data_IF_161669871508
#
_entry.id   IF_161669871508
#
_cell.length_a   1.000
_cell.length_b   1.000
_cell.length_c   1.000
_cell.angle_alpha   90.00
_cell.angle_beta   90.00
_cell.angle_gamma   90.00
#
_symmetry.space_group_name_H-M   'P 1'
#
loop_
_entity.id
_entity.type
_entity.pdbx_description
1 polymer ?
#
# COMPACT_ATOMS: atom_id res chain seq x y z
N UNK A 1 -16.49 -19.63 -4.73
CA UNK A 1 -15.40 -18.60 -5.23
C UNK A 1 -13.60 -18.49 -4.87
N UNK A 2 -13.37 -17.64 -6.01
CA UNK A 2 -11.91 -17.64 -5.59
C UNK A 2 -11.37 -16.25 -5.60
N UNK A 3 -10.68 -15.69 -4.26
CA UNK A 3 -10.38 -14.47 -4.19
C UNK A 3 -8.61 -14.77 -4.50
N UNK A 4 -8.42 -13.41 -5.52
CA UNK A 4 -7.02 -13.32 -5.79
C UNK A 4 -6.62 -12.22 -5.23
N UNK A 5 -5.45 -12.52 -4.34
CA UNK A 5 -4.69 -11.56 -3.58
C UNK A 5 -2.68 -11.34 -3.80
N UNK A 6 -2.63 -10.26 -3.10
CA UNK A 6 -0.89 -9.91 -3.27
C UNK A 6 -0.90 -10.62 -1.11
N UNK A 7 0.39 -11.67 -1.47
CA UNK A 7 0.59 -12.49 -0.50
C UNK A 7 1.48 -13.61 -0.60
N UNK A 8 1.99 -14.20 0.09
CA UNK A 8 2.51 -15.55 0.67
C UNK A 8 2.16 -16.53 0.84
N UNK A 9 2.01 -17.66 0.42
CA UNK A 9 1.41 -19.08 1.17
C UNK A 9 -0.09 -18.56 2.18
N UNK A 10 0.17 -18.48 3.00
CA UNK A 10 -1.52 -18.19 3.92
C UNK A 10 -1.19 -16.51 4.49
N UNK A 11 -0.36 -16.07 3.95
CA UNK A 11 0.16 -14.75 4.79
C UNK A 11 -0.18 -13.57 3.66
N UNK A 12 -1.46 -12.72 3.67
CA UNK A 12 -1.77 -11.82 3.01
C UNK A 12 -0.93 -10.48 3.15
N UNK A 13 -0.59 -9.77 2.01
CA UNK A 13 1.17 -9.26 2.40
C UNK A 13 0.19 -7.48 2.41
N UNK A 14 0.98 -6.75 3.18
CA UNK A 14 0.46 -5.77 3.73
C UNK A 14 1.03 -4.56 2.22
N UNK A 15 1.39 -4.90 1.70
CA UNK A 15 1.38 -4.11 0.07
C UNK A 15 0.25 -3.60 -0.46
N UNK A 16 -0.94 -3.96 -0.32
CA UNK A 16 -2.25 -3.91 -0.62
C UNK A 16 -2.85 -4.37 0.56
N UNK A 17 -3.69 -3.21 1.57
CA UNK A 17 -4.55 -3.26 2.61
C UNK A 17 -5.90 -3.91 1.95
N UNK A 18 -6.16 -3.30 0.86
CA UNK A 18 -7.33 -3.47 0.18
C UNK A 18 -7.50 -5.52 0.17
N UNK A 19 -6.08 -6.34 0.06
CA UNK A 19 -6.21 -8.19 -0.06
C UNK A 19 -6.23 -7.71 1.20
N UNK A 20 -6.25 -7.40 1.94
CA UNK A 20 -6.16 -7.64 3.65
C UNK A 20 -7.62 -7.69 3.91
N UNK A 21 -8.19 -6.80 3.38
CA UNK A 21 -9.61 -6.11 3.85
C UNK A 21 -10.19 -7.56 3.40
N UNK A 22 -10.26 -7.89 2.02
CA UNK A 22 -10.75 -8.86 1.15
C UNK A 22 -10.72 -10.17 1.74
N UNK A 23 -9.91 -10.42 2.44
CA UNK A 23 -9.59 -11.78 3.08
C UNK A 23 -10.20 -11.86 4.55
N UNK A 24 -9.93 -10.74 4.90
CA UNK A 24 -11.27 -10.58 6.00
C UNK A 24 -12.81 -10.66 6.00
N UNK A 25 -12.76 -9.72 5.17
CA UNK A 25 -14.19 -9.97 4.80
C UNK A 25 -14.97 -11.22 4.63
N UNK A 26 -14.36 -11.70 3.71
CA UNK A 26 -14.66 -13.04 2.82
C UNK A 26 -14.29 -13.82 3.80
N UNK A 27 -13.91 -14.23 4.81
CA UNK A 27 -13.80 -15.37 6.26
C UNK A 27 -15.04 -14.53 6.97
N UNK A 28 -15.35 -13.70 7.60
CA UNK A 28 -16.47 -13.12 7.79
C UNK A 28 -17.46 -13.51 7.36
N UNK A 29 -18.20 -13.52 6.38
CA UNK A 29 -19.07 -13.79 5.24
C UNK A 29 -19.75 -14.81 4.99
N UNK A 30 -18.55 -16.00 4.11
CA UNK A 30 -18.90 -16.82 3.96
C UNK A 30 -17.87 -17.96 4.66
N UNK A 31 -18.65 -19.33 4.38
CA UNK A 31 -18.37 -20.28 5.25
C UNK A 31 -17.13 -21.08 4.29
N UNK A 32 -16.20 -21.67 5.16
CA UNK A 32 -14.72 -21.94 5.11
C UNK A 32 -14.82 -22.94 3.09
N UNK A 33 -15.77 -23.17 3.27
CA UNK A 33 -16.04 -24.66 2.09
C UNK A 33 -16.52 -23.69 0.98
N UNK A 34 -16.68 -22.43 0.88
CA UNK A 34 -17.68 -21.65 0.11
C UNK A 34 -16.53 -20.70 -1.22
N UNK A 35 -15.58 -20.85 0.00
CA UNK A 35 -14.44 -19.95 -0.92
C UNK A 35 -13.03 -20.77 -1.02
N UNK A 36 -12.44 -20.04 -1.50
CA UNK A 36 -10.79 -20.21 -1.91
C UNK A 36 -10.22 -19.05 -1.81
N UNK A 37 -9.01 -18.35 -1.32
CA UNK A 37 -8.13 -17.41 -0.85
C UNK A 37 -6.44 -18.28 -1.55
N UNK A 38 -6.62 -17.64 -2.76
CA UNK A 38 -5.52 -17.57 -3.88
C UNK A 38 -4.17 -16.39 -3.76
N UNK A 39 -2.92 -16.57 -3.49
CA UNK A 39 -1.68 -15.96 -3.38
C UNK A 39 -1.51 -15.95 -4.67
N UNK A 40 -1.94 -15.24 -5.68
CA UNK A 40 -1.70 -15.30 -7.24
C UNK A 40 -0.63 -14.23 -7.26
N UNK A 41 -0.45 -12.72 -6.56
CA UNK A 41 0.53 -11.91 -7.22
C UNK A 41 0.18 -11.20 -8.45
N UNK A 42 -0.90 -11.49 -9.10
CA UNK A 42 -0.90 -11.81 -10.71
C UNK A 42 -1.77 -10.52 -10.90
N UNK A 43 -1.48 -9.33 -11.46
CA UNK A 43 -2.20 -8.54 -11.61
C UNK A 43 -3.07 -8.48 -13.01
N UNK A 44 -2.52 -9.38 -13.77
CA UNK A 44 -3.44 -9.64 -14.73
C UNK A 44 -4.64 -10.19 -14.93
N UNK A 45 -4.74 -11.05 -14.10
CA UNK A 45 -6.29 -11.36 -13.55
C UNK A 45 -6.97 -10.29 -13.80
N UNK A 46 -6.88 -9.20 -13.51
CA UNK A 46 -7.70 -7.96 -13.20
C UNK A 46 -7.69 -7.18 -14.32
N UNK A 47 -8.74 -6.87 -14.29
CA UNK A 47 -9.65 -5.64 -15.81
C UNK A 47 -9.03 -4.55 -15.49
N UNK A 48 -8.63 -4.39 -14.17
CA UNK A 48 -8.58 -3.01 -13.75
C UNK A 48 -6.50 -2.95 -13.50
N UNK A 49 -5.82 -3.81 -13.92
CA UNK A 49 -4.78 -4.56 -13.42
C UNK A 49 -4.19 -3.91 -11.68
N UNK A 50 -4.98 -4.76 -11.02
CA UNK A 50 -5.11 -3.92 -9.63
C UNK A 50 -5.58 -5.59 -8.81
N UNK A 51 -5.38 -6.19 -7.63
CA UNK A 51 -5.49 -6.75 -7.02
C UNK A 51 -6.24 -5.82 -5.68
N UNK A 52 -7.11 -6.44 -4.83
CA UNK A 52 -7.89 -7.67 -4.97
C UNK A 52 -8.79 -8.02 -6.41
N UNK A 53 -8.87 -9.13 -6.39
CA UNK A 53 -10.04 -9.80 -7.30
C UNK A 53 -10.54 -11.10 -7.15
N UNK A 54 -12.41 -10.83 -6.98
CA UNK A 54 -13.27 -12.47 -6.55
C UNK A 54 -13.51 -12.63 -7.68
N UNK A 55 -12.98 -14.45 -8.27
CA UNK A 55 -13.91 -14.77 -9.49
C UNK A 55 -14.85 -15.47 -8.90
N UNK A 56 -16.10 -15.33 -9.38
CA UNK A 56 -17.52 -15.85 -8.72
C UNK A 56 -17.82 -16.77 -10.18
N UNK A 57 -18.47 -17.67 -9.87
CA UNK A 57 -19.14 -19.16 -11.15
C UNK A 57 -20.31 -18.23 -11.81
N UNK A 58 -20.89 -17.22 -11.04
CA UNK A 58 -22.24 -16.81 -11.69
C UNK A 58 -22.21 -15.73 -12.50
N UNK A 59 -20.97 -14.65 -11.23
CA UNK A 59 -21.21 -13.30 -11.79
C UNK A 59 -19.93 -12.72 -12.67
N UNK A 60 -19.20 -13.86 -12.75
CA UNK A 60 -18.07 -13.66 -13.37
C UNK A 60 -16.75 -12.64 -12.00
N UNK A 61 -16.01 -11.74 -12.96
CA UNK A 61 -14.96 -11.18 -11.86
C UNK A 61 -15.19 -9.90 -11.18
N UNK A 62 -15.32 -9.70 -9.91
CA UNK A 62 -15.25 -8.28 -9.24
C UNK A 62 -13.91 -8.06 -8.98
N UNK A 63 -13.51 -6.73 -9.18
CA UNK A 63 -11.97 -5.89 -9.06
C UNK A 63 -12.15 -4.67 -8.27
N UNK A 64 -11.02 -5.08 -7.36
CA UNK A 64 -11.43 -4.30 -6.08
C UNK A 64 -12.34 -4.56 -4.78
N UNK A 65 -11.49 -3.93 -3.65
CA UNK A 65 -11.91 -4.50 -2.56
C UNK A 65 -13.65 -3.61 -2.63
N UNK A 66 -14.50 -2.64 -3.17
CA UNK A 66 -15.22 -1.65 -3.42
C UNK A 66 -16.64 -3.18 -3.72
N UNK A 67 -15.97 -3.59 -5.17
CA UNK A 67 -17.11 -4.51 -5.99
C UNK A 67 -17.19 -5.57 -5.11
N UNK A 68 -16.13 -6.40 -4.58
CA UNK A 68 -16.41 -7.51 -3.58
C UNK A 68 -16.85 -7.25 -2.48
N UNK A 69 -16.72 -5.79 -1.73
CA UNK A 69 -17.74 -5.70 -0.59
C UNK A 69 -19.24 -5.52 -0.71
N UNK A 70 -19.48 -4.91 -2.17
CA UNK A 70 -20.27 -4.98 -2.26
C UNK A 70 -21.36 -6.29 -2.94
N UNK A 71 -20.44 -7.29 -3.36
CA UNK A 71 -21.01 -8.29 -4.19
C UNK A 71 -21.61 -9.45 -3.09
N UNK A 72 -20.39 -9.15 -1.92
CA UNK A 72 -20.88 -10.00 -0.74
C UNK A 72 -22.02 -9.88 0.60
N UNK A 73 -22.12 -8.04 0.02
CA UNK A 73 -22.97 -7.55 1.00
C UNK A 73 -24.43 -8.05 0.19
N UNK A 74 -24.23 -8.07 -0.84
CA UNK A 74 -25.75 -8.07 -1.79
C UNK A 74 -26.32 -9.69 -1.37
N UNK A 75 -25.40 -10.91 -1.33
CA UNK A 75 -25.98 -12.09 -0.95
C UNK A 75 -26.63 -12.51 0.00
N UNK A 76 -27.84 -13.06 -0.25
CA UNK A 76 -28.44 -13.78 0.55
C UNK A 76 -27.62 -14.70 1.88
N UNK A 77 -26.64 -14.97 1.51
CA UNK A 77 -25.79 -15.85 2.63
C UNK A 77 -25.58 -14.95 4.04
N UNK A 78 -25.77 -13.50 4.02
CA UNK A 78 -25.06 -12.79 5.31
C UNK A 78 -25.98 -13.73 6.20
N UNK A 79 -25.21 -14.12 7.23
CA UNK A 79 -25.25 -14.63 8.57
C UNK A 79 -25.93 -12.90 9.25
N UNK A 80 -26.58 -12.52 8.58
CA UNK A 80 -27.46 -11.33 9.12
C UNK A 80 -27.24 -10.01 9.90
N UNK A 81 -26.63 -9.67 9.06
CA UNK A 81 -26.07 -8.05 9.30
C UNK A 81 -26.10 -7.30 8.43
N UNK A 82 -27.35 -7.26 7.65
CA UNK A 82 -27.10 -6.27 6.61
C UNK A 82 -27.48 -4.49 7.20
N UNK A 83 -26.35 -4.07 6.67
CA UNK A 83 -26.38 -2.09 6.81
C UNK A 83 -27.67 -1.38 6.84
N UNK A 84 -28.21 -1.01 7.58
CA UNK A 84 -29.45 0.13 7.05
C UNK A 84 -29.03 0.97 5.62
N UNK A 85 -29.90 1.21 5.23
CA UNK A 85 -29.39 2.17 3.61
C UNK A 85 -29.04 3.36 4.03
N UNK A 86 -29.08 3.88 5.15
CA UNK A 86 -28.68 5.37 5.17
C UNK A 86 -27.14 5.14 5.54
N UNK A 87 -26.83 3.63 6.15
CA UNK A 87 -25.66 3.36 7.07
C UNK A 87 -24.39 2.87 5.59
N UNK A 88 -25.18 2.45 4.43
CA UNK A 88 -24.42 1.90 3.38
C UNK A 88 -23.98 3.20 2.36
N UNK A 89 -24.71 4.18 2.93
CA UNK A 89 -24.08 5.61 1.94
C UNK A 89 -22.91 5.71 2.67
N UNK A 90 -22.55 6.17 3.92
CA UNK A 90 -21.84 6.77 4.93
C UNK A 90 -20.95 5.55 4.66
N UNK A 91 -20.94 3.71 4.69
CA UNK A 91 -19.52 3.42 4.24
C UNK A 91 -19.70 3.04 3.03
N UNK A 92 -20.31 3.80 2.32
CA UNK A 92 -19.40 3.51 0.73
C UNK A 92 -18.45 4.89 1.00
N UNK A 93 -19.20 6.04 1.36
CA UNK A 93 -18.24 7.26 1.31
C UNK A 93 -16.81 7.22 2.28
N UNK A 94 -17.07 6.43 3.36
CA UNK A 94 -15.76 6.19 4.24
C UNK A 94 -14.99 4.97 3.54
N UNK A 95 -15.19 3.92 2.69
CA UNK A 95 -14.52 3.37 1.95
C UNK A 95 -13.82 4.09 0.98
N UNK A 96 -13.97 5.03 0.32
CA UNK A 96 -13.90 5.62 -0.92
C UNK A 96 -12.70 6.58 -0.24
N UNK A 97 -13.12 7.51 0.52
CA UNK A 97 -12.09 8.43 1.52
C UNK A 97 -10.88 7.20 2.35
N UNK A 98 -10.99 6.10 2.55
CA UNK A 98 -9.78 5.26 2.75
C UNK A 98 -9.05 4.81 1.91
N UNK A 99 -9.13 4.91 0.68
CA UNK A 99 -8.37 4.08 0.00
C UNK A 99 -8.08 5.17 -1.56
N UNK A 100 -8.90 6.48 -0.75
CA UNK A 100 -8.12 7.24 -1.62
C UNK A 100 -7.31 8.38 -0.19
N UNK A 101 -7.58 8.24 0.58
CA UNK A 101 -6.74 9.52 1.73
C UNK A 101 -5.52 8.08 2.53
N UNK A 102 -5.98 7.21 2.96
CA UNK A 102 -5.11 6.24 3.86
C UNK A 102 -4.16 5.21 2.46
N UNK A 103 -4.37 5.05 1.75
CA UNK A 103 -4.25 4.33 0.42
C UNK A 103 -3.01 5.16 -0.15
N UNK A 104 -3.19 6.56 0.15
CA UNK A 104 -2.02 7.32 -0.38
C UNK A 104 -0.29 7.78 0.89
N UNK A 105 -0.86 7.65 2.16
CA UNK A 105 -0.19 7.46 3.20
C UNK A 105 0.32 5.83 3.08
N UNK A 106 -0.15 5.20 2.77
CA UNK A 106 0.47 3.42 2.81
C UNK A 106 1.64 3.63 2.19
N UNK A 107 1.16 4.27 0.53
CA UNK A 107 2.60 3.89 -0.68
C UNK A 107 3.51 4.78 0.04
N UNK A 108 3.11 5.93 0.33
CA UNK A 108 4.60 6.87 0.73
C UNK A 108 5.13 5.73 2.31
N UNK A 109 4.20 5.81 3.19
CA UNK A 109 4.95 4.40 3.50
C UNK A 109 6.24 3.17 3.33
N UNK A 110 5.66 2.73 1.75
CA UNK A 110 6.21 1.73 1.74
C UNK A 110 6.93 1.78 0.72
N UNK A 111 6.80 2.71 -0.10
CA UNK A 111 7.56 3.02 -1.57
C UNK A 111 8.80 4.66 -1.22
N UNK A 112 7.48 5.82 -0.59
CA UNK A 112 8.45 6.75 -0.43
C UNK A 112 9.22 7.10 0.31
N UNK A 113 9.51 6.18 1.36
CA UNK A 113 10.26 5.76 2.19
C UNK A 113 10.97 4.92 1.76
N UNK A 114 12.49 5.49 1.42
CA UNK A 114 13.59 4.67 0.89
C UNK A 114 14.32 3.92 1.96
N UNK A 115 14.10 3.63 3.21
CA UNK A 115 14.63 2.48 3.66
C UNK A 115 13.35 1.28 4.28
N UNK A 116 11.95 1.62 4.18
CA UNK A 116 11.12 0.86 3.96
C UNK A 116 11.15 0.03 2.72
N UNK A 117 11.12 0.93 1.70
CA UNK A 117 11.48 0.66 -0.16
C UNK A 117 12.24 -0.68 -0.12
N UNK A 118 13.70 0.35 0.46
CA UNK A 118 15.23 -1.49 -0.19
C UNK A 118 15.26 -2.05 0.46
N UNK A 119 14.50 -1.88 1.99
CA UNK A 119 15.16 -3.16 3.09
C UNK A 119 14.04 -4.12 2.91
N UNK A 120 12.65 -3.75 2.68
CA UNK A 120 11.18 -4.33 2.91
C UNK A 120 10.89 -4.99 1.73
N UNK A 121 9.97 -3.54 0.96
CA UNK A 121 9.21 -3.69 0.18
C UNK A 121 9.83 -3.95 -1.47
N UNK A 122 10.68 -3.49 -1.25
CA UNK A 122 11.86 -4.30 -2.83
C UNK A 122 11.70 -5.83 -2.67
N UNK A 123 12.13 -5.73 -1.48
CA UNK A 123 12.81 -7.78 -1.45
C UNK A 123 11.85 -8.57 -1.19
N UNK A 124 10.26 -7.97 -1.14
CA UNK A 124 8.96 -8.74 -1.42
C UNK A 124 9.22 -9.21 -2.43
N UNK A 125 8.82 -8.55 -3.64
CA UNK A 125 8.83 -9.04 -4.96
C UNK A 125 9.13 -10.53 -5.59
N UNK A 126 10.43 -10.91 -5.45
CA UNK A 126 10.99 -12.17 -5.76
C UNK A 126 10.60 -12.80 -5.01
N UNK A 127 9.86 -13.14 -4.05
CA UNK A 127 8.91 -14.41 -3.17
C UNK A 127 7.47 -14.15 -3.58
N UNK A 128 7.05 -13.08 -4.48
CA UNK A 128 5.59 -12.82 -5.17
C UNK A 128 5.90 -13.32 -6.54
N UNK A 129 6.65 -12.64 -7.06
CA UNK A 129 6.91 -13.04 -8.66
C UNK A 129 7.82 -13.70 -8.66
N UNK A 130 7.36 -14.89 -10.20
CA UNK A 130 8.79 -15.73 -10.86
C UNK A 130 9.59 -14.81 -11.63
N UNK A 131 10.75 -15.57 -11.74
CA UNK A 131 11.81 -14.91 -13.06
C UNK A 131 10.99 -14.83 -14.43
N UNK A 132 11.00 -14.32 -15.16
CA UNK A 132 11.48 -12.80 -15.39
C UNK A 132 10.95 -11.58 -14.83
N UNK A 133 10.00 -11.89 -14.21
CA UNK A 133 8.39 -10.78 -13.99
C UNK A 133 9.42 -9.84 -12.85
N UNK A 134 10.54 -10.07 -11.95
CA UNK A 134 11.07 -9.23 -11.24
C UNK A 134 11.59 -8.39 -11.44
N UNK A 135 12.01 -7.61 -13.01
CA UNK A 135 12.48 -6.88 -13.29
C UNK A 135 11.96 -5.67 -13.79
N UNK A 136 10.67 -5.82 -14.02
CA UNK A 136 9.92 -5.07 -14.72
C UNK A 136 8.90 -4.70 -14.05
N UNK A 137 7.61 -5.55 -13.38
CA UNK A 137 6.50 -5.09 -12.38
C UNK A 137 7.06 -4.58 -11.11
N UNK A 138 8.47 -4.89 -10.21
CA UNK A 138 8.24 -3.73 -8.97
C UNK A 138 8.75 -2.27 -9.54
N UNK A 139 9.38 -1.83 -10.67
CA UNK A 139 9.75 -1.17 -10.67
C UNK A 139 8.48 -0.12 -11.36
N UNK A 140 7.63 -0.50 -11.91
CA UNK A 140 6.21 -0.19 -12.56
C UNK A 140 5.09 0.19 -11.02
N UNK A 141 5.15 -0.89 -10.47
CA UNK A 141 4.54 -0.47 -8.97
C UNK A 141 5.26 0.75 -7.61
N UNK A 142 6.32 0.87 -8.08
CA UNK A 142 7.06 2.11 -7.29
C UNK A 142 7.07 3.11 -7.97
N UNK A 143 7.09 3.52 -9.35
CA UNK A 143 6.43 4.80 -10.02
C UNK A 143 5.29 5.05 -9.90
N UNK A 144 4.43 4.12 -10.19
CA UNK A 144 2.66 4.00 -9.39
C UNK A 144 2.25 4.74 -8.41
N UNK A 145 2.94 4.42 -7.46
CA UNK A 145 2.86 4.74 -5.89
C UNK A 145 3.18 5.86 -5.60
N UNK A 146 4.70 6.21 -6.13
CA UNK A 146 5.13 7.79 -5.57
C UNK A 146 3.86 8.58 -6.05
N UNK A 147 3.69 8.67 -7.80
CA UNK A 147 2.97 9.67 -8.37
C UNK A 147 1.85 9.34 -7.64
N UNK A 148 0.80 8.60 -6.80
CA UNK A 148 0.02 8.82 -6.48
C UNK A 148 0.09 9.31 -4.67
N UNK A 149 1.33 9.08 -4.15
CA UNK A 149 1.69 10.13 -3.07
C UNK A 149 2.08 11.44 -3.73
N UNK A 150 2.77 11.45 -4.33
CA UNK A 150 2.82 12.86 -4.92
C UNK A 150 1.70 13.86 -4.98
N UNK A 151 0.37 12.90 -5.70
CA UNK A 151 -0.76 13.84 -5.36
C UNK A 151 -1.46 14.71 -4.13
N UNK A 152 -0.51 13.88 -3.58
CA UNK A 152 -1.10 14.82 -1.57
C UNK A 152 0.10 15.15 -1.44
N UNK A 153 1.01 15.47 -2.16
CA UNK A 153 2.03 16.46 -1.55
C UNK A 153 2.93 15.78 -1.05
N UNK A 154 3.12 14.24 -0.90
CA UNK A 154 4.02 13.56 -0.37
C UNK A 154 5.11 12.78 -1.76
N UNK A 155 6.43 13.94 -1.47
CA UNK A 155 6.75 13.11 -2.88
C UNK A 155 7.68 14.39 -3.34
N UNK A 156 8.61 14.29 -4.06
CA UNK A 156 9.90 14.85 -5.16
C UNK A 156 8.91 15.37 -5.72
N UNK A 157 8.85 16.60 -6.17
CA UNK A 157 8.53 17.12 -7.30
C UNK A 157 9.21 17.27 -8.41
N UNK A 158 9.21 15.96 -8.88
CA UNK A 158 10.43 16.03 -10.22
C UNK A 158 9.68 15.55 -11.07
N UNK A 159 8.57 14.94 -11.45
CA UNK A 159 7.59 14.68 -12.35
C UNK A 159 6.90 16.12 -12.88
N UNK A 160 7.86 16.48 -13.84
CA UNK A 160 7.14 17.87 -14.70
C UNK A 160 6.36 17.21 -15.41
N UNK A 161 5.52 18.49 -15.49
CA UNK A 161 4.25 18.21 -17.15
C UNK A 161 4.43 16.95 -17.46
N UNK A 162 5.67 16.86 -18.57
CA UNK A 162 5.81 16.21 -19.29
C UNK A 162 5.72 14.55 -19.46
N UNK A 163 6.21 14.37 -18.06
CA UNK A 163 5.98 12.83 -17.14
C UNK A 163 4.41 12.68 -17.24
N UNK A 164 3.23 13.73 -17.58
CA UNK A 164 1.93 12.88 -16.79
C UNK A 164 1.52 12.56 -18.30
N UNK A 165 1.88 13.35 -19.55
CA UNK A 165 1.74 13.33 -20.91
C UNK A 165 2.40 11.89 -21.56
N UNK A 166 3.46 10.95 -20.96
CA UNK A 166 3.43 10.11 -21.49
C UNK A 166 4.58 10.48 -22.32
N UNK A 167 4.92 11.83 -23.07
CA UNK A 167 5.80 12.12 -23.75
C UNK A 167 7.45 12.29 -23.94
N UNK A 168 7.81 12.41 -22.60
CA UNK A 168 9.18 12.11 -21.95
C UNK A 168 9.53 11.25 -21.93
N UNK A 169 10.88 10.00 -22.67
CA UNK A 169 11.78 9.72 -22.63
C UNK A 169 12.68 10.59 -22.14
N UNK A 170 12.49 10.91 -20.92
CA UNK A 170 13.51 11.45 -20.22
C UNK A 170 14.60 10.59 -19.73
N UNK A 171 15.87 10.95 -20.47
CA UNK A 171 17.44 9.91 -20.32
C UNK A 171 17.63 9.76 -18.60
N UNK A 172 16.72 10.38 -17.32
CA UNK A 172 16.78 10.37 -16.17
C UNK A 172 15.64 8.73 -15.64
N UNK A 173 16.48 7.56 -16.54
CA UNK A 173 15.63 6.50 -15.31
C UNK A 173 16.05 7.34 -13.89
N UNK A 174 15.05 7.35 -12.90
CA UNK A 174 15.42 7.02 -11.77
C UNK A 174 15.55 5.88 -11.00
N UNK A 175 17.09 5.50 -11.53
CA UNK A 175 17.61 4.32 -10.64
C UNK A 175 17.55 5.04 -9.35
N UNK A 176 16.73 3.85 -8.70
CA UNK A 176 17.33 4.18 -7.10
C UNK A 176 18.72 3.88 -6.73
N UNK A 177 19.17 4.93 -6.28
CA UNK A 177 20.67 5.16 -5.58
C UNK A 177 21.11 3.96 -5.06
N UNK A 178 21.70 2.92 -5.94
CA UNK A 178 21.28 1.25 -5.33
C UNK A 178 22.44 0.76 -4.25
N UNK A 179 23.39 2.31 -3.60
CA UNK A 179 23.98 1.93 -2.85
C UNK A 179 24.29 2.77 -1.34
N UNK A 180 23.60 2.04 -0.50
CA UNK A 180 23.86 2.32 0.67
C UNK A 180 25.28 1.83 1.00
N UNK A 181 26.23 2.71 0.86
CA UNK A 181 27.52 2.57 1.15
C UNK A 181 27.41 2.58 2.39
N UNK A 182 27.85 2.27 3.42
CA UNK A 182 27.96 2.42 4.77
C UNK A 182 29.21 2.44 5.16
N UNK A 183 29.50 4.16 5.06
CA UNK A 183 30.73 4.97 5.66
C UNK A 183 29.96 5.49 7.09
N UNK A 184 30.16 5.00 7.63
CA UNK A 184 30.02 5.15 9.45
C UNK A 184 31.35 5.56 9.45
N UNK A 185 31.24 7.40 9.22
CA UNK A 185 32.68 7.90 9.87
C UNK A 185 32.00 8.88 10.46
N UNK A 186 31.70 9.29 11.79
CA UNK A 186 31.70 10.49 12.40
C UNK A 186 32.59 11.60 11.73
N UNK A 187 32.57 12.84 11.48
CA UNK A 187 32.55 13.97 12.05
C UNK A 187 32.04 15.32 12.52
N UNK A 188 31.81 15.30 13.12
CA UNK A 188 30.80 17.01 13.45
C UNK A 188 31.51 18.20 13.12
N UNK A 189 31.08 18.76 11.43
CA UNK A 189 31.39 19.88 11.45
C UNK A 189 30.32 20.85 10.75
N UNK A 190 30.61 22.05 11.75
CA UNK A 190 29.20 23.11 11.51
C UNK A 190 29.07 23.28 10.48
N UNK A 191 28.19 24.78 10.26
CA UNK A 191 28.12 25.61 9.39
C UNK A 191 27.02 26.11 8.28
N UNK A 192 26.19 26.73 8.47
CA UNK A 192 25.60 28.18 7.45
C UNK A 192 25.12 27.84 6.23
N UNK A 193 23.80 28.39 6.59
CA UNK A 193 22.59 28.74 5.64
C UNK A 193 23.70 29.55 4.35
N UNK A 194 23.82 29.24 3.25
CA UNK A 194 23.67 30.63 2.19
C UNK A 194 23.19 29.87 1.59
N UNK A 195 21.46 30.15 0.80
CA UNK A 195 20.53 29.84 -0.19
C UNK A 195 20.74 30.12 -1.40
N UNK A 196 21.77 29.61 -2.17
CA UNK A 196 21.66 29.96 -3.67
C UNK A 196 22.86 29.29 -4.20
N UNK A 197 21.99 28.23 -5.03
CA UNK A 197 22.74 27.66 -6.31
C UNK A 197 21.26 27.18 -7.21
N UNK A 198 21.70 27.43 -8.43
CA UNK A 198 20.89 26.98 -9.71
C UNK A 198 21.54 25.70 -9.89
N UNK A 199 20.28 24.60 -10.35
CA UNK A 199 20.59 23.53 -11.07
C UNK A 199 21.58 23.26 -12.02
N UNK A 200 23.31 23.77 -11.96
CA UNK A 200 24.45 23.51 -12.31
C UNK A 200 24.86 22.45 -11.58
N UNK A 201 24.99 20.74 -11.95
CA UNK A 201 26.04 19.85 -11.39
C UNK A 201 27.27 20.53 -11.77
N UNK A 202 27.78 20.77 -10.47
CA UNK A 202 29.16 21.28 -9.98
C UNK A 202 29.88 20.05 -10.00
N UNK A 203 30.80 20.13 -11.12
CA UNK A 203 32.09 18.71 -11.57
C UNK A 203 33.00 18.64 -10.12
N UNK A 204 33.23 17.93 -9.42
CA UNK A 204 33.90 18.20 -8.49
C UNK A 204 35.42 18.44 -8.91
N UNK A 205 36.28 18.69 -8.48
CA UNK A 205 37.41 19.73 -8.51
C UNK A 205 38.75 19.07 -7.79
N UNK A 206 38.23 18.03 -6.83
CA UNK A 206 39.42 17.55 -6.22
C UNK A 206 38.17 15.82 -6.22
N UNK A 207 38.97 15.08 -5.31
CA UNK A 207 38.21 14.06 -4.71
C UNK A 207 37.85 14.24 -3.17
N UNK A 208 38.07 15.06 -2.87
CA UNK A 208 37.89 15.51 -1.10
C UNK A 208 36.65 16.27 -1.59
N UNK A 209 36.64 17.24 -2.75
CA UNK A 209 35.34 17.88 -3.01
C UNK A 209 33.92 16.93 -3.67
N UNK A 210 34.47 15.80 -4.22
CA UNK A 210 33.78 14.84 -4.53
C UNK A 210 32.96 14.40 -3.43
N UNK A 211 33.66 14.46 -2.48
CA UNK A 211 32.93 13.22 -1.14
C UNK A 211 32.88 14.35 -0.41
N UNK A 212 32.94 15.48 -0.15
CA UNK A 212 32.26 16.59 0.42
C UNK A 212 30.42 16.69 -0.11
N UNK A 213 30.84 16.85 -1.64
CA UNK A 213 29.36 16.90 -2.54
C UNK A 213 28.48 15.91 -2.42
N UNK A 214 29.10 14.55 -2.20
CA UNK A 214 28.09 13.13 -1.85
C UNK A 214 27.53 13.46 -0.45
N UNK A 215 28.70 13.70 0.60
CA UNK A 215 27.90 14.06 2.36
C UNK A 215 27.09 14.96 2.08
N UNK A 216 27.09 16.36 1.29
CA UNK A 216 26.33 17.49 1.03
C UNK A 216 24.68 17.12 0.74
N UNK A 217 25.04 16.11 -0.84
CA UNK A 217 23.52 15.69 -1.35
C UNK A 217 22.92 14.02 -0.43
N UNK A 218 23.58 13.42 0.41
CA UNK A 218 22.90 12.44 1.32
C UNK A 218 22.44 13.56 2.62
N UNK A 219 23.03 14.34 3.01
CA UNK A 219 22.31 15.23 3.86
C UNK A 219 20.74 16.16 4.01
N UNK A 220 20.92 16.70 2.41
CA UNK A 220 19.87 17.24 1.88
C UNK A 220 18.42 16.21 1.58
N UNK A 221 18.66 14.56 0.69
CA UNK A 221 18.22 14.08 0.86
C UNK A 221 17.49 13.35 1.79
N UNK A 222 18.16 13.50 2.67
CA UNK A 222 17.42 12.88 4.34
C UNK A 222 16.66 14.05 4.71
N UNK A 223 17.32 14.99 4.21
CA UNK A 223 16.66 16.42 5.20
C UNK A 223 14.83 16.30 4.36
N UNK A 224 15.19 15.72 2.96
CA UNK A 224 14.01 16.28 2.38
C UNK A 224 13.09 15.01 2.39
N UNK A 225 13.85 13.57 2.75
CA UNK A 225 12.58 12.72 3.48
C UNK A 225 12.35 13.09 4.41
N UNK A 226 13.10 13.43 5.22
CA UNK A 226 12.17 13.71 7.21
C UNK A 226 11.09 14.81 6.52
N UNK A 227 11.05 15.84 5.70
CA UNK A 227 10.17 16.96 5.79
C UNK A 227 8.58 16.27 5.41
N UNK A 228 8.72 15.11 4.49
CA UNK A 228 8.01 13.94 3.65
C UNK A 228 7.30 13.40 5.06
N UNK A 229 8.17 12.77 5.55
CA UNK A 229 7.46 11.88 6.68
C UNK A 229 6.94 12.90 7.64
N UNK A 230 7.35 13.72 8.03
CA UNK A 230 6.82 15.01 9.04
C UNK A 230 5.14 15.72 7.94
N UNK A 231 5.13 15.40 7.07
CA UNK A 231 3.71 15.82 6.09
C UNK A 231 3.48 14.73 6.59
N UNK A 232 3.47 13.60 6.28
CA UNK A 232 2.77 12.23 6.10
C UNK A 232 1.99 12.22 7.00
N UNK A 233 2.98 12.08 8.45
CA UNK A 233 2.40 12.13 10.05
C UNK A 233 1.43 13.42 9.99
N UNK A 234 1.68 14.47 9.38
CA UNK A 234 0.70 15.70 9.98
C UNK A 234 -0.79 14.81 9.46
N UNK A 235 -0.41 14.48 8.30
CA UNK A 235 -1.95 14.03 7.14
C UNK A 235 -2.67 13.04 7.78
N UNK A 236 -2.13 11.83 8.60
CA UNK A 236 -2.52 11.02 9.03
C UNK A 236 -3.08 11.57 10.62
N UNK A 237 -2.74 12.44 11.45
CA UNK A 237 -3.67 13.19 11.90
C UNK A 237 -4.65 13.91 12.05
N UNK A 238 -4.68 14.65 10.85
CA UNK A 238 -5.58 15.41 9.74
C UNK A 238 -6.83 13.73 9.53
N UNK A 239 -6.44 13.16 8.94
CA UNK A 239 -7.53 12.24 8.38
C UNK A 239 -8.40 11.21 9.52
N UNK A 240 -7.28 11.13 10.41
CA UNK A 240 -8.02 10.63 11.73
C UNK A 240 -8.52 11.29 12.41
N UNK A 241 -8.40 12.89 12.45
CA UNK A 241 -9.28 13.52 13.23
C UNK A 241 -10.74 13.72 12.60
N UNK A 242 -10.60 13.46 11.38
CA UNK A 242 -12.07 13.76 10.81
C UNK A 242 -12.61 12.29 10.75
N UNK A 243 -11.81 11.29 10.69
CA UNK A 243 -12.86 10.02 11.05
C UNK A 243 -13.41 10.07 12.69
N UNK A 244 -12.52 10.60 13.26
CA UNK A 244 -12.56 10.42 15.49
C UNK A 244 -14.28 11.39 15.02
N UNK A 245 -14.36 12.90 14.34
CA UNK A 245 -15.61 13.54 14.49
C UNK A 245 -16.68 12.91 13.61
N UNK A 246 -16.24 12.09 12.81
CA UNK A 246 -17.47 11.24 11.94
C UNK A 246 -17.93 10.01 12.81
N UNK A 247 -16.91 9.53 13.73
CA UNK A 247 -17.27 8.33 14.72
C UNK A 247 -18.29 9.09 15.69
N UNK A 248 -18.09 10.15 16.30
CA UNK A 248 -18.57 10.57 17.08
C UNK A 248 -20.38 11.26 16.81
N UNK A 249 -20.54 11.66 15.63
CA UNK A 249 -21.63 11.80 15.23
C UNK A 249 -22.77 11.14 14.60
N UNK A 250 -22.36 9.91 14.41
CA UNK A 250 -22.41 8.96 13.78
C UNK A 250 -23.01 7.70 14.60
N UNK A 251 -22.39 7.50 15.87
CA UNK A 251 -22.25 6.51 16.45
C UNK A 251 -21.48 4.86 16.05
N UNK A 252 -20.64 5.06 14.88
CA UNK A 252 -19.71 4.38 14.21
C UNK A 252 -18.50 4.48 15.40
N UNK A 253 -18.48 2.78 15.63
CA UNK A 253 -16.93 2.94 16.62
C UNK A 253 -16.15 1.96 15.77
N UNK A 254 -15.14 2.25 15.33
CA UNK A 254 -13.94 1.12 14.84
C UNK A 254 -13.78 0.22 15.52
N UNK A 255 -14.02 -0.92 15.52
CA UNK A 255 -13.39 -2.03 15.93
C UNK A 255 -13.93 -2.00 17.19
N UNK A 256 -15.64 -1.51 17.76
CA UNK A 256 -15.90 -2.27 18.60
C UNK A 256 -17.44 -2.38 18.60
N UNK A 257 -17.81 -2.05 17.30
CA UNK A 257 -19.17 -2.13 17.07
C UNK A 257 -20.07 -3.20 17.06
N UNK A 258 -21.06 -3.73 17.03
CA UNK A 258 -21.76 -5.15 17.42
C UNK A 258 -21.69 -6.02 16.01
N UNK A 259 -21.55 -5.12 14.85
CA UNK A 259 -21.67 -5.32 13.35
C UNK A 259 -20.62 -4.62 12.57
N UNK A 260 -19.33 -5.42 12.09
CA UNK A 260 -18.02 -5.05 11.67
C UNK A 260 -18.66 -4.31 10.20
N UNK A 261 -18.42 -3.65 9.30
CA UNK A 261 -18.57 -2.76 7.92
C UNK A 261 -17.70 -2.82 7.13
N UNK A 262 -17.47 -3.14 5.84
CA UNK A 262 -16.24 -3.04 4.87
C UNK A 262 -15.63 -1.95 5.31
N UNK A 263 -15.95 -0.91 5.41
CA UNK A 263 -15.19 0.40 5.96
C UNK A 263 -14.17 0.44 7.27
N UNK A 264 -15.11 -0.26 8.09
CA UNK A 264 -14.36 -0.89 9.34
C UNK A 264 -12.85 -1.53 8.98
N UNK A 265 -13.41 -2.52 8.32
CA UNK A 265 -12.21 -3.88 8.05
C UNK A 265 -11.15 -3.54 7.11
N UNK A 266 -11.76 -2.41 6.00
CA UNK A 266 -10.58 -1.71 5.40
C UNK A 266 -9.92 -0.52 6.24
N UNK A 267 -10.45 0.46 7.10
CA UNK A 267 -9.69 0.94 8.12
C UNK A 267 -8.71 0.32 9.32
N UNK A 268 -9.17 -0.98 9.67
CA UNK A 268 -8.25 -1.45 10.15
C UNK A 268 -7.07 -2.43 9.46
N UNK A 269 -7.20 -2.74 8.08
CA UNK A 269 -6.21 -3.43 6.93
C UNK A 269 -5.40 -2.53 7.15
N UNK A 270 -5.28 -0.73 6.54
CA UNK A 270 -4.75 0.16 6.42
C UNK A 270 -4.17 0.47 7.99
N UNK A 271 -4.74 0.33 8.97
CA UNK A 271 -3.72 0.66 10.45
C UNK A 271 -2.80 -0.51 10.51
N UNK A 272 -3.19 -1.70 10.40
CA UNK A 272 -2.51 -3.30 10.20
C UNK A 272 -1.11 -2.50 9.30
N UNK A 273 -1.34 -2.58 8.29
CA UNK A 273 -0.29 -1.79 7.41
C UNK A 273 0.47 -0.85 7.31
N UNK A 274 -0.02 -0.08 7.85
CA UNK A 274 1.07 1.25 8.49
C UNK A 274 1.70 1.19 9.84
N UNK A 275 1.54 0.27 10.75
CA UNK A 275 2.13 -0.25 12.07
C UNK A 275 2.46 -1.41 11.97
N UNK A 276 2.53 -2.03 10.70
CA UNK A 276 3.34 -3.42 10.26
C UNK A 276 4.68 -3.64 11.05
N UNK A 277 4.89 -4.14 12.47
CA UNK A 277 6.18 -4.15 13.02
C UNK A 277 7.35 -5.11 11.68
N UNK A 278 7.30 -5.29 10.99
CA UNK A 278 8.39 -6.17 10.29
C UNK A 278 8.81 -4.63 9.55
N UNK A 279 8.36 -3.87 9.28
CA UNK A 279 8.89 -2.09 8.86
C UNK A 279 10.14 -1.55 9.32
N UNK A 280 11.26 -1.83 8.49
CA UNK A 280 13.03 -1.14 9.05
C UNK A 280 12.46 0.18 9.60
N UNK A 281 11.66 1.51 8.85
CA UNK A 281 11.69 2.60 9.58
C UNK A 281 9.72 2.31 9.94
N UNK A 282 9.58 3.18 10.98
CA UNK A 282 8.30 2.38 11.92
C UNK A 282 8.08 4.11 12.41
N UNK A 283 7.81 4.97 11.43
CA UNK A 283 8.09 6.78 11.87
C UNK A 283 6.42 6.85 12.38
N UNK A 284 5.14 6.51 11.59
CA UNK A 284 3.75 6.33 11.30
C UNK A 284 3.55 5.43 12.95
N UNK A 285 3.66 4.27 13.04
CA UNK A 285 3.99 3.68 14.44
C UNK A 285 3.97 4.18 15.78
N UNK A 286 5.37 5.00 15.63
CA UNK A 286 6.17 6.35 16.81
C UNK A 286 4.69 7.03 16.83
N UNK A 287 4.52 7.60 15.73
CA UNK A 287 3.64 8.46 15.85
C UNK A 287 2.55 8.63 16.78
N UNK A 288 1.61 7.40 16.20
CA UNK A 288 0.37 7.19 16.29
C UNK A 288 0.43 6.30 18.14
N UNK A 289 1.71 5.74 18.17
CA UNK A 289 2.15 5.44 19.74
C UNK A 289 2.31 6.47 20.91
N UNK A 290 2.93 7.86 20.46
CA UNK A 290 3.01 9.18 21.36
C UNK A 290 1.99 9.85 20.62
N UNK A 291 0.88 10.06 19.88
CA UNK A 291 -0.04 11.47 20.23
C UNK A 291 -1.25 10.98 19.55
N UNK A 292 -1.60 9.56 19.47
CA UNK A 292 -2.84 8.87 19.17
C UNK A 292 -2.94 7.78 19.92
N UNK A 293 -2.40 7.72 20.56
CA UNK A 293 -2.59 6.42 21.90
C UNK A 293 -3.47 5.24 21.59
N UNK A 294 -4.71 6.38 21.94
CA UNK A 294 -6.17 5.52 22.35
C UNK A 294 -6.57 5.31 20.68
N UNK A 295 -6.16 5.53 19.41
CA UNK A 295 -6.85 5.04 18.55
C UNK A 295 -6.02 3.70 18.00
N UNK A 296 -5.12 3.58 18.52
CA UNK A 296 -3.45 2.55 18.31
C UNK A 296 -4.36 1.28 19.51
N UNK A 297 -4.71 1.06 20.45
CA UNK A 297 -5.12 0.83 21.52
C UNK A 297 -6.51 0.36 20.51
N UNK A 298 -7.56 1.25 20.83
CA UNK A 298 -8.65 0.13 20.58
C UNK A 298 -8.73 -0.30 18.76
N UNK A 299 -8.02 -0.49 17.66
CA UNK A 299 -7.37 -1.36 16.47
C UNK A 299 -6.75 -2.40 17.12
N UNK A 300 -5.47 -2.49 17.93
CA UNK A 300 -5.10 -3.84 18.02
C UNK A 300 -5.81 -4.66 17.98
N UNK A 301 -7.04 -5.07 19.23
CA UNK A 301 -7.90 -6.26 19.44
C UNK A 301 -7.77 -6.65 18.31
N UNK A 302 -8.60 -5.95 17.52
CA UNK A 302 -9.49 -6.72 16.35
C UNK A 302 -9.07 -6.80 15.33
N UNK A 303 -7.60 -6.16 14.61
CA UNK A 303 -6.63 -6.84 14.06
C UNK A 303 -6.43 -8.33 14.63
N UNK A 304 -5.93 -8.60 15.47
CA UNK A 304 -5.56 -9.60 15.82
C UNK A 304 -6.18 -10.75 15.70
N UNK A 305 -7.50 -10.65 16.24
CA UNK A 305 -8.27 -11.53 16.13
C UNK A 305 -9.02 -11.43 14.80
N UNK A 306 -8.99 -10.74 13.59
CA UNK A 306 -8.98 -11.40 12.30
C UNK A 306 -7.94 -11.61 11.72
N UNK A 307 -6.54 -11.47 12.12
CA UNK A 307 -5.47 -12.42 11.43
C UNK A 307 -5.39 -13.77 12.33
N UNK A 308 -6.24 -13.87 13.03
CA UNK A 308 -6.26 -15.51 14.03
C UNK A 308 -7.12 -16.39 13.27
N UNK A 309 -8.76 -15.41 12.95
CA UNK A 309 -9.55 -16.03 12.02
C UNK A 309 -9.19 -16.79 10.73
N UNK A 310 -8.45 -16.00 10.23
CA UNK A 310 -7.83 -16.94 8.93
C UNK A 310 -7.98 -18.16 8.65
N UNK A 311 -8.96 -19.07 8.29
CA UNK A 311 -8.40 -20.22 8.63
C UNK A 311 -7.32 -20.80 7.60
N UNK A 312 -6.25 -21.61 7.59
CA UNK A 312 -5.19 -22.23 6.90
C UNK A 312 -5.62 -22.65 5.31
N UNK A 313 -6.77 -24.00 6.09
CA UNK A 313 -7.72 -24.74 4.89
C UNK A 313 -8.27 -24.07 3.75
N UNK A 314 -8.50 -22.66 3.65
CA UNK A 314 -9.09 -21.94 3.09
C UNK A 314 -8.21 -21.38 1.66
N UNK A 315 -6.54 -21.22 2.18
CA UNK A 315 -5.35 -20.53 1.20
C UNK A 315 -4.88 -21.92 0.59
N UNK A 316 -4.56 -21.23 -1.08
CA UNK A 316 -4.53 -22.01 -1.85
C UNK A 316 -3.39 -22.20 -2.67
N UNK A 317 -2.49 -22.35 -3.43
CA UNK A 317 -1.29 -22.36 -4.12
C UNK A 317 -1.92 -21.83 -5.15
N UNK A 318 -1.19 -20.55 -6.14
CA UNK A 318 -1.57 -20.74 -7.73
C UNK A 318 -1.40 -21.79 -8.47
N UNK A 319 -1.93 -21.93 -9.36
CA UNK A 319 -2.29 -23.05 -10.52
C UNK A 319 -0.79 -21.66 -11.18
N UNK A 320 -0.97 -22.46 -12.31
CA UNK A 320 0.37 -21.85 -13.52
C UNK A 320 -0.41 -21.02 -14.44
N UNK A 321 -1.54 -21.14 -15.25
CA UNK A 321 -2.74 -19.76 -15.11
C UNK A 321 -2.71 -18.65 -14.64
N UNK A 322 -3.00 -18.41 -13.13
CA UNK A 322 -2.67 -17.75 -12.24
C UNK A 322 -1.64 -16.95 -11.72
N UNK A 323 -0.75 -17.74 -11.74
CA UNK A 323 0.45 -17.40 -11.46
C UNK A 323 1.26 -16.03 -12.74
N UNK A 324 2.26 -15.35 -12.11
CA UNK A 324 2.63 -14.02 -12.88
C UNK A 324 3.29 -14.87 -14.42
N UNK A 325 3.34 -14.71 -15.24
CA UNK A 325 3.80 -15.02 -16.22
C UNK A 325 4.39 -14.30 -17.70
N UNK A 326 5.24 -14.63 -18.11
CA UNK A 326 5.75 -13.53 -19.74
C UNK A 326 4.44 -14.47 -20.62
N UNK A 327 4.06 -15.52 -20.61
CA UNK A 327 2.98 -16.07 -21.46
C UNK A 327 1.51 -15.56 -20.55
N UNK A 328 1.07 -15.31 -19.69
CA UNK A 328 0.32 -14.42 -19.27
C UNK A 328 0.34 -13.00 -19.66
N UNK A 329 1.09 -12.72 -19.68
CA UNK A 329 1.74 -10.91 -19.96
C UNK A 329 1.21 -11.00 -21.65
N UNK A 330 1.58 -11.97 -22.71
CA UNK A 330 1.25 -11.93 -23.90
C UNK A 330 -0.15 -11.94 -23.95
N UNK A 331 -0.99 -12.86 -23.43
CA UNK A 331 -2.23 -13.40 -23.29
C UNK A 331 -3.16 -11.75 -23.03
N UNK A 332 -2.83 -11.66 -21.62
CA UNK A 332 -3.51 -10.59 -21.23
C UNK A 332 -3.51 -9.34 -22.59
N UNK A 333 -2.25 -9.10 -22.99
CA UNK A 333 -2.46 -7.71 -23.81
C UNK A 333 -3.00 -8.15 -25.44
N UNK A 334 -3.49 -9.47 -25.65
CA UNK A 334 -4.09 -10.00 -26.70
C UNK A 334 -5.85 -10.09 -25.85
N UNK A 335 -6.13 -9.54 -25.07
CA UNK A 335 -7.70 -9.71 -24.17
C UNK A 335 -7.67 -11.57 -24.47
N UNK A 336 -6.86 -12.38 -24.41
CA UNK A 336 -7.01 -14.04 -24.71
C UNK A 336 -7.08 -14.95 -23.46
N UNK A 337 -7.14 -13.71 -21.97
CA UNK A 337 -6.54 -14.71 -20.92
C UNK A 337 -8.26 -15.13 -19.91
N UNK A 338 -7.96 -16.41 -19.98
CA UNK A 338 -9.54 -17.05 -19.12
C UNK A 338 -9.37 -17.15 -18.44
N UNK A 339 -10.13 -17.80 -16.97
CA UNK A 339 -9.85 -17.89 -15.43
C UNK A 339 -11.18 -18.60 -15.36
#
# INVERSE_FOLDING_TARGET
MKLHIWGQGIEPSVISPECIASAWLICQVLDSTEFQIVTSNNTNISDIGKLPVLITKDDGKLNGYEDIANYLLKGDNLKGKIIKAEDQVLDFTLMHFLQTRFDALNKYNLYGDTKNYEIYTRKLYPKFLPFPMIYNQPSKLHTEALEQAQLFGLGSKSLGFLGFLGLAKTSDEIIPDTEYINSSQDNDEEEEDYDHDDGKEQKPISSLHEAQLIQKSKKKALLKETRTSIKCMNLLGKYLGQLTILSEKNEFKFGTSERITPSELLFLAYMYALTYDGLPNRFLFQYLSTQKKHILDSVKVPIQDFQKNMEFSTFTQPSSSESPSLWNEILYQFNKLTY
#
